data_IF_339012183824
#
_entry.id   IF_339012183824
#
_cell.length_a   1.000
_cell.length_b   1.000
_cell.length_c   1.000
_cell.angle_alpha   90.00
_cell.angle_beta   90.00
_cell.angle_gamma   90.00
#
_symmetry.space_group_name_H-M   'P 1'
#
loop_
_entity.id
_entity.type
_entity.pdbx_description
1 polymer ?
#
# COMPACT_ATOMS: atom_id res chain seq x y z
N UNK A 1 -2.74 18.13 14.38
CA UNK A 1 -3.95 18.31 14.11
C UNK A 1 -4.63 17.03 14.75
N UNK A 2 -5.09 17.27 15.59
CA UNK A 2 -6.10 15.37 16.36
C UNK A 2 -6.34 14.77 15.53
N UNK A 3 -6.29 13.13 15.16
CA UNK A 3 -6.91 12.30 14.18
C UNK A 3 -8.40 11.94 14.82
N UNK A 4 -9.13 11.70 13.78
CA UNK A 4 -10.55 11.23 15.00
C UNK A 4 -10.76 10.85 15.45
N UNK A 5 -11.96 10.76 16.52
CA UNK A 5 -11.53 9.97 18.40
C UNK A 5 -11.76 8.23 18.00
N UNK A 6 -10.88 7.69 18.58
CA UNK A 6 -10.57 6.05 18.33
C UNK A 6 -11.90 5.54 17.47
N UNK A 7 -12.95 5.22 18.95
CA UNK A 7 -14.47 5.02 18.40
C UNK A 7 -14.44 5.47 16.93
N UNK A 8 -14.85 6.78 16.08
CA UNK A 8 -15.26 6.63 14.70
C UNK A 8 -13.74 6.00 14.21
N UNK A 9 -12.59 6.08 14.18
CA UNK A 9 -11.60 4.65 13.70
C UNK A 9 -12.11 3.46 13.64
N UNK A 10 -12.97 2.65 14.60
CA UNK A 10 -13.50 1.51 14.87
C UNK A 10 -14.49 1.55 13.97
N UNK A 11 -15.87 2.28 13.89
CA UNK A 11 -16.92 2.00 12.94
C UNK A 11 -15.89 2.49 11.54
N UNK A 12 -15.37 3.55 10.76
CA UNK A 12 -14.25 3.69 9.58
C UNK A 12 -13.91 2.36 9.21
N UNK A 13 -13.27 1.64 9.99
CA UNK A 13 -12.68 0.34 9.80
C UNK A 13 -13.67 -0.65 9.30
N UNK A 14 -14.58 -0.61 10.02
CA UNK A 14 -15.99 -1.29 10.02
C UNK A 14 -16.75 -1.67 8.62
N UNK A 15 -17.36 0.21 8.12
CA UNK A 15 -17.77 0.22 7.33
C UNK A 15 -16.69 -0.07 6.09
N UNK A 16 -15.57 0.29 6.13
CA UNK A 16 -14.60 0.02 5.08
C UNK A 16 -14.44 -1.61 4.54
N UNK A 17 -14.18 -2.18 5.44
CA UNK A 17 -13.79 -3.86 5.61
C UNK A 17 -15.13 -4.46 4.94
N UNK A 18 -16.45 -3.87 5.30
CA UNK A 18 -18.02 -4.44 4.91
C UNK A 18 -18.33 -4.45 3.49
N UNK A 19 -17.57 -2.54 3.27
CA UNK A 19 -17.94 -2.53 1.62
C UNK A 19 -16.88 -3.18 0.79
N UNK A 20 -15.28 -4.17 1.22
CA UNK A 20 -14.52 -4.38 0.67
C UNK A 20 -15.40 -5.91 0.18
N UNK A 21 -15.67 -6.29 1.36
CA UNK A 21 -16.13 -8.10 1.80
C UNK A 21 -17.70 -7.76 0.15
N UNK A 22 -18.77 -6.72 0.48
CA UNK A 22 -19.73 -6.66 -0.55
C UNK A 22 -19.66 -6.15 -1.44
N UNK A 23 -18.26 -5.60 -2.59
CA UNK A 23 -18.01 -5.52 -3.46
C UNK A 23 -16.94 -6.58 -4.08
N UNK A 24 -16.50 -7.21 -3.09
CA UNK A 24 -16.37 -8.46 -4.01
C UNK A 24 -14.47 -8.32 -4.10
N UNK A 25 -13.73 -7.37 -2.97
CA UNK A 25 -12.39 -6.82 -3.11
C UNK A 25 -11.36 -7.86 -2.37
N UNK A 26 -12.23 -8.74 -1.17
CA UNK A 26 -11.60 -9.59 -0.63
C UNK A 26 -12.82 -10.28 -0.15
N UNK A 27 -12.33 -11.60 1.06
CA UNK A 27 -13.54 -12.22 1.26
C UNK A 27 -13.18 -11.69 2.71
N UNK A 28 -14.04 -12.34 4.04
CA UNK A 28 -13.69 -12.31 5.04
C UNK A 28 -12.32 -12.98 5.98
N UNK A 29 -11.73 -14.08 5.03
CA UNK A 29 -10.35 -14.91 5.20
C UNK A 29 -9.04 -13.39 4.63
N UNK A 30 -9.68 -13.16 3.58
CA UNK A 30 -8.70 -12.43 3.09
C UNK A 30 -8.84 -11.15 3.30
N UNK A 31 -9.60 -10.41 4.46
CA UNK A 31 -9.45 -9.14 4.76
C UNK A 31 -8.41 -8.80 5.62
N UNK A 32 -7.85 -7.39 4.85
CA UNK A 32 -6.36 -6.91 5.36
C UNK A 32 -6.05 -6.78 6.75
N UNK A 33 -5.28 -7.54 7.62
CA UNK A 33 -5.48 -7.38 9.08
C UNK A 33 -4.78 -5.92 9.36
N UNK A 34 -4.21 -5.26 8.50
CA UNK A 34 -3.57 -3.80 9.12
C UNK A 34 -3.94 -3.02 7.98
N UNK A 35 -3.51 -1.81 7.93
CA UNK A 35 -3.74 -0.67 6.98
C UNK A 35 -2.31 -0.27 6.69
N UNK A 36 -1.41 -0.80 7.00
CA UNK A 36 0.27 -0.15 7.00
C UNK A 36 0.79 0.16 5.91
N UNK A 37 -0.03 -0.29 4.73
CA UNK A 37 0.64 -0.42 3.74
C UNK A 37 0.36 1.40 2.76
N UNK A 38 -1.33 1.90 3.28
CA UNK A 38 -1.38 3.04 3.50
C UNK A 38 -0.36 4.15 3.79
N UNK A 39 0.47 3.86 4.97
CA UNK A 39 1.12 4.45 5.47
C UNK A 39 2.16 4.16 4.73
N UNK A 40 2.98 3.00 4.72
CA UNK A 40 3.94 3.10 3.74
C UNK A 40 4.45 3.84 2.55
N UNK A 41 3.19 3.44 1.77
CA UNK A 41 3.17 4.49 0.53
C UNK A 41 3.58 5.88 0.56
N UNK A 42 2.74 6.31 1.61
CA UNK A 42 2.85 7.72 2.02
C UNK A 42 4.33 8.06 2.46
N UNK A 43 5.24 7.50 3.04
CA UNK A 43 6.06 7.07 3.51
C UNK A 43 7.15 7.83 2.31
N UNK A 44 7.02 7.10 1.83
CA UNK A 44 7.59 6.63 0.23
C UNK A 44 7.66 7.88 -0.89
N UNK A 45 6.50 8.31 -0.98
CA UNK A 45 6.07 9.43 -0.90
C UNK A 45 6.25 10.80 -0.49
N UNK A 46 6.52 11.01 0.83
CA UNK A 46 7.16 11.76 1.65
C UNK A 46 8.63 12.23 1.42
N UNK A 47 9.13 10.79 1.22
CA UNK A 47 10.72 11.03 1.26
C UNK A 47 11.10 11.55 -0.37
N UNK A 48 10.02 10.84 -1.07
CA UNK A 48 10.92 11.61 -3.37
C UNK A 48 10.36 13.28 -2.88
N UNK A 49 9.65 13.92 -2.15
CA UNK A 49 9.02 14.69 -1.90
C UNK A 49 9.94 15.72 -0.77
N UNK A 50 10.72 15.27 -0.13
CA UNK A 50 11.88 15.56 0.71
C UNK A 50 13.04 16.11 -0.20
N UNK A 51 13.07 15.17 -1.28
CA UNK A 51 14.56 14.71 -2.06
C UNK A 51 14.26 16.51 -2.76
N UNK A 52 13.44 16.13 -3.93
CA UNK A 52 12.84 17.44 -4.24
C UNK A 52 12.77 18.86 -4.14
N UNK A 53 12.09 18.98 -2.33
CA UNK A 53 12.44 20.43 -2.03
C UNK A 53 14.13 20.36 -1.22
N UNK A 54 14.77 19.53 -1.04
CA UNK A 54 16.03 19.78 -0.75
C UNK A 54 16.10 19.98 0.90
N UNK A 55 15.34 18.54 1.81
CA UNK A 55 14.95 18.61 2.76
C UNK A 55 16.55 17.03 3.04
N UNK A 56 15.83 16.14 2.04
CA UNK A 56 17.07 14.96 2.03
C UNK A 56 18.09 15.14 1.11
N UNK A 57 18.71 14.45 1.27
CA UNK A 57 20.08 13.93 0.54
C UNK A 57 19.31 12.83 -0.39
N UNK A 58 19.75 12.46 -1.56
CA UNK A 58 19.53 11.24 -2.37
C UNK A 58 19.81 10.32 -1.78
N UNK A 59 20.80 9.98 -0.84
CA UNK A 59 21.22 8.65 0.30
C UNK A 59 20.30 8.63 1.61
N UNK A 60 20.10 9.77 1.71
CA UNK A 60 18.98 9.94 2.89
C UNK A 60 17.51 9.54 2.58
N UNK A 61 17.43 10.03 1.40
CA UNK A 61 15.91 9.82 0.46
C UNK A 61 15.96 7.91 0.27
N UNK A 62 17.17 7.14 0.10
CA UNK A 62 17.15 5.67 0.02
C UNK A 62 17.37 4.97 1.02
N UNK A 63 17.60 5.78 2.06
CA UNK A 63 17.12 5.07 2.94
C UNK A 63 15.82 5.09 3.55
N UNK A 64 15.44 5.89 3.29
CA UNK A 64 13.49 6.21 3.79
C UNK A 64 12.53 4.92 3.04
N UNK A 65 13.33 4.98 1.76
CA UNK A 65 12.75 4.06 0.64
C UNK A 65 12.80 2.86 1.42
N UNK A 66 13.66 2.22 1.98
CA UNK A 66 14.38 1.10 2.17
C UNK A 66 14.15 0.69 3.55
N UNK A 67 12.99 1.39 4.73
CA UNK A 67 12.88 1.46 5.67
C UNK A 67 11.69 0.75 5.10
N UNK A 68 10.64 1.57 4.36
CA UNK A 68 9.25 1.18 4.06
C UNK A 68 9.39 -0.12 2.99
N UNK A 69 10.57 -0.70 2.47
CA UNK A 69 10.33 -1.61 1.27
C UNK A 69 10.50 -2.49 2.64
N UNK A 70 11.26 -2.75 3.31
CA UNK A 70 11.52 -3.48 4.48
C UNK A 70 10.10 -4.13 5.57
N UNK A 71 9.31 -2.63 5.60
CA UNK A 71 8.13 -3.12 6.15
C UNK A 71 7.01 -3.50 5.55
N UNK A 72 7.55 -3.35 4.38
CA UNK A 72 6.19 -3.91 3.17
C UNK A 72 6.51 -5.70 3.31
N UNK A 73 7.92 -6.40 3.15
CA UNK A 73 7.27 -7.09 3.13
C UNK A 73 7.89 -8.09 3.96
N UNK A 74 7.52 -7.51 5.36
CA UNK A 74 7.68 -8.22 6.51
C UNK A 74 6.42 -8.06 6.70
N UNK A 75 4.99 -7.49 6.89
CA UNK A 75 3.88 -7.30 6.51
C UNK A 75 3.02 -8.12 5.28
N UNK A 76 3.43 -7.97 4.43
CA UNK A 76 2.62 -8.82 3.08
C UNK A 76 3.60 -9.69 2.06
N UNK A 77 2.76 -10.93 2.17
CA UNK A 77 3.67 -12.01 0.94
C UNK A 77 3.18 -12.01 -0.14
N UNK A 78 2.22 -10.47 -0.75
CA UNK A 78 1.94 -10.66 -2.31
C UNK A 78 1.81 -9.00 -2.07
N UNK A 79 1.83 -8.79 -3.66
CA UNK A 79 1.26 -7.67 -4.17
C UNK A 79 -0.55 -6.82 -3.70
N UNK A 80 -0.66 -8.56 -4.01
CA UNK A 80 -2.47 -8.54 -3.39
C UNK A 80 -2.66 -8.36 -2.34
N UNK A 81 -1.99 -9.17 -1.04
CA UNK A 81 -1.77 -7.99 -0.02
C UNK A 81 -1.81 -6.72 0.66
N UNK A 82 -0.61 -6.47 0.11
CA UNK A 82 -0.36 -5.04 -0.11
C UNK A 82 -1.61 -3.94 -0.63
N UNK A 83 -1.80 -4.05 -1.84
CA UNK A 83 -2.74 -3.76 -2.23
C UNK A 83 -4.45 -3.47 -1.98
N UNK A 84 -4.82 -4.62 -1.30
CA UNK A 84 -6.17 -4.38 -0.60
C UNK A 84 -5.54 -3.76 1.29
N UNK A 85 -4.65 -3.63 1.73
CA UNK A 85 -4.36 -2.77 2.32
C UNK A 85 -4.15 -1.22 2.23
N UNK A 86 -3.82 -1.29 1.34
CA UNK A 86 -3.56 0.43 0.94
C UNK A 86 -5.04 0.78 0.66
N UNK A 87 -5.91 0.37 -0.20
CA UNK A 87 -7.00 0.45 -0.77
C UNK A 87 -7.84 0.44 0.88
N UNK A 88 -7.44 -0.50 1.81
CA UNK A 88 -8.94 -0.39 2.88
C UNK A 88 -8.26 0.97 4.24
N UNK A 89 -6.78 1.48 3.92
CA UNK A 89 -6.39 2.05 4.59
C UNK A 89 -6.29 3.25 3.78
N UNK A 90 -6.73 3.66 2.76
CA UNK A 90 -7.05 4.91 2.14
C UNK A 90 -8.78 5.39 2.53
N UNK A 91 -9.57 4.00 2.45
CA UNK A 91 -10.44 4.55 3.12
C UNK A 91 -11.20 4.91 4.06
N UNK A 92 -10.43 4.02 5.19
CA UNK A 92 -10.81 4.31 6.96
C UNK A 92 -10.12 5.69 6.85
N UNK A 93 -9.19 6.09 6.11
CA UNK A 93 -8.24 7.11 6.56
C UNK A 93 -9.67 8.78 6.35
N UNK A 94 -9.83 8.56 5.20
CA UNK A 94 -11.17 9.66 4.94
C UNK A 94 -12.59 9.16 4.80
N UNK A 95 -12.50 7.57 5.81
CA UNK A 95 -13.76 7.41 6.07
C UNK A 95 -15.30 7.58 4.73
N UNK A 96 -13.98 7.28 3.62
CA UNK A 96 -15.35 7.33 2.75
C UNK A 96 -14.75 5.87 1.72
N UNK A 97 -16.22 5.55 1.32
CA UNK A 97 -16.43 3.97 0.76
C UNK A 97 -15.93 4.53 -1.08
N UNK A 98 -16.20 6.01 -1.45
CA UNK A 98 -15.29 6.36 -2.76
C UNK A 98 -14.07 6.28 -3.10
N UNK A 99 -13.52 6.53 -1.91
CA UNK A 99 -11.95 7.11 -2.14
C UNK A 99 -11.16 5.63 -1.41
N UNK A 100 -12.00 4.34 -0.82
CA UNK A 100 -11.69 3.00 -1.20
C UNK A 100 -11.69 2.20 -2.34
N UNK A 101 -12.77 2.74 -3.25
CA UNK A 101 -13.08 2.13 -4.50
C UNK A 101 -12.51 2.59 -5.17
N UNK A 102 -11.88 4.12 -5.45
CA UNK A 102 -11.00 4.62 -6.42
C UNK A 102 -9.18 3.80 -6.09
N UNK A 103 -9.20 3.97 -5.00
CA UNK A 103 -8.00 2.84 -4.53
C UNK A 103 -8.07 1.67 -5.22
N UNK A 104 -8.99 0.69 -5.22
CA UNK A 104 -8.89 -0.63 -5.37
C UNK A 104 -9.12 -0.47 -6.79
N UNK A 105 -9.49 0.43 -7.41
CA UNK A 105 -9.47 0.36 -9.06
C UNK A 105 -7.88 1.18 -9.48
N UNK A 106 -7.32 1.08 -8.94
CA UNK A 106 -5.72 1.73 -9.57
C UNK A 106 -5.06 0.05 -8.65
N UNK A 107 -5.55 -0.06 -7.45
CA UNK A 107 -4.76 -1.74 -7.27
C UNK A 107 -5.12 -2.57 -8.62
N UNK A 108 -6.12 -3.07 -8.98
CA UNK A 108 -6.73 -3.88 -9.94
C UNK A 108 -6.02 -3.30 -11.32
N UNK A 109 -5.91 -2.51 -11.37
CA UNK A 109 -5.21 -2.19 -12.63
C UNK A 109 -3.81 -2.40 -12.83
N UNK A 110 -2.68 -2.05 -11.99
CA UNK A 110 -1.85 -2.64 -11.33
C UNK A 110 -1.60 -4.61 -11.13
N UNK A 111 -2.62 -5.13 -11.02
CA UNK A 111 -2.65 -6.13 -10.70
C UNK A 111 -2.71 -7.05 -12.24
N UNK A 112 -3.75 -6.65 -12.89
CA UNK A 112 -4.06 -6.68 -14.24
C UNK A 112 -3.53 -6.45 -15.29
N UNK A 113 -2.76 -5.46 -15.40
CA UNK A 113 -2.57 -4.93 -16.79
C UNK A 113 -1.20 -5.48 -16.94
N UNK A 114 -0.57 -6.37 -18.01
CA UNK A 114 0.51 -6.84 -18.26
C UNK A 114 1.95 -6.05 -18.46
N UNK A 115 2.19 -4.34 -18.64
CA UNK A 115 3.26 -3.68 -18.69
C UNK A 115 3.39 -3.05 -16.76
N UNK A 116 2.29 -3.74 -16.20
CA UNK A 116 2.77 -3.46 -14.77
C UNK A 116 3.54 -4.09 -14.05
N UNK A 117 4.45 -3.04 -13.62
CA UNK A 117 5.57 -3.60 -12.81
C UNK A 117 5.33 -4.92 -11.62
N UNK A 118 3.84 -5.15 -11.27
CA UNK A 118 3.28 -5.72 -10.39
C UNK A 118 3.27 -7.10 -10.65
N UNK A 119 2.89 -7.26 -12.37
CA UNK A 119 2.95 -8.56 -12.68
C UNK A 119 4.49 -9.14 -13.13
N UNK A 120 5.20 -8.14 -13.49
CA UNK A 120 6.54 -8.83 -13.96
C UNK A 120 7.60 -9.18 -12.94
N UNK A 121 7.31 -8.77 -11.73
CA UNK A 121 7.88 -9.36 -10.23
C UNK A 121 6.89 -10.75 -10.10
N UNK A 122 5.91 -11.33 -10.53
CA UNK A 122 5.19 -12.38 -10.10
C UNK A 122 6.01 -13.92 -10.73
N UNK A 123 6.44 -13.84 -12.04
CA UNK A 123 7.14 -14.61 -12.56
C UNK A 123 8.39 -15.19 -11.57
N UNK A 124 9.20 -14.17 -11.52
CA UNK A 124 10.64 -14.87 -10.54
C UNK A 124 10.36 -15.40 -9.66
N UNK A 125 11.38 -16.63 -10.00
CA UNK A 125 11.52 -18.13 -9.18
C UNK A 125 12.54 -17.66 -7.97
N UNK A 126 13.47 -16.67 -8.03
CA UNK A 126 14.61 -16.34 -7.37
C UNK A 126 13.64 -15.36 -6.13
N UNK A 127 14.11 -15.79 -4.45
CA UNK A 127 13.57 -14.84 -3.42
C UNK A 127 14.48 -13.82 -3.93
N UNK A 128 15.76 -13.93 -3.85
CA UNK A 128 16.92 -12.82 -3.83
C UNK A 128 16.41 -11.86 -5.00
N UNK A 129 16.02 -12.41 -6.12
CA UNK A 129 15.53 -11.02 -7.44
C UNK A 129 14.32 -11.13 -7.32
N UNK A 130 13.21 -11.13 -6.45
CA UNK A 130 12.07 -10.86 -5.96
C UNK A 130 12.23 -9.83 -5.39
N UNK A 131 13.13 -10.09 -4.36
CA UNK A 131 13.07 -8.79 -3.80
C UNK A 131 13.97 -7.68 -4.13
N UNK A 132 15.11 -7.53 -4.72
CA UNK A 132 15.62 -6.65 -5.57
C UNK A 132 14.37 -6.13 -6.70
N UNK A 133 13.45 -6.72 -7.39
CA UNK A 133 12.35 -6.29 -7.83
C UNK A 133 11.68 -5.61 -6.62
N UNK A 134 11.20 -6.20 -5.89
CA UNK A 134 10.25 -5.40 -5.05
C UNK A 134 10.32 -4.04 -4.12
N UNK A 135 11.99 -4.25 -3.73
CA UNK A 135 12.77 -2.88 -3.71
C UNK A 135 12.60 -1.82 -4.84
N UNK A 136 12.91 -2.13 -6.24
CA UNK A 136 12.56 -1.32 -7.25
C UNK A 136 11.58 -0.65 -7.51
N UNK A 137 10.34 -1.80 -7.54
CA UNK A 137 8.90 -0.47 -7.48
C UNK A 137 8.65 -0.39 -6.55
N UNK A 138 8.75 -0.65 -5.25
CA UNK A 138 8.47 0.40 -4.13
C UNK A 138 9.00 1.82 -4.16
N UNK A 139 10.67 1.90 -4.82
CA UNK A 139 11.41 3.32 -4.67
C UNK A 139 10.98 3.92 -5.98
N UNK A 140 10.14 3.38 -6.84
CA UNK A 140 9.90 4.09 -8.06
C UNK A 140 7.97 4.62 -8.05
N UNK A 141 7.25 4.21 -6.85
CA UNK A 141 6.24 4.71 -6.91
C UNK A 141 5.71 6.27 -6.31
#
# INVERSE_FOLDING_TARGET
MKGPAPEEKAEDVQLIAEFMIENGYCTAETLPRTVIAWDLVRIANLGRWALHSGYLSEEEMWQVMQVAADAAREHFASWEEYGRSFAMGRGVWHGDEEDCQTAWEIVTALLEEETSPWRQIRGTHSHTTALKRWNGELNSM
#
